data_IF_321583379909
#
_entry.id   IF_321583379909
#
_cell.length_a   1.000
_cell.length_b   1.000
_cell.length_c   1.000
_cell.angle_alpha   90.00
_cell.angle_beta   90.00
_cell.angle_gamma   90.00
#
_symmetry.space_group_name_H-M   'P 1'
#
loop_
_entity.id
_entity.type
_entity.pdbx_description
1 polymer ?
#
# COMPACT_ATOMS: atom_id res chain seq x y z
N UNK A 1 -11.20 13.36 15.50
CA UNK A 1 -9.99 12.38 14.26
C UNK A 1 -11.22 11.06 13.66
N UNK A 2 -11.81 10.44 14.76
CA UNK A 2 -12.98 9.36 14.39
C UNK A 2 -14.19 9.48 13.21
N UNK A 3 -14.17 10.41 12.96
CA UNK A 3 -15.50 11.11 12.15
C UNK A 3 -14.77 10.92 10.74
N UNK A 4 -13.61 11.47 10.48
CA UNK A 4 -12.70 11.32 9.09
C UNK A 4 -12.64 9.65 8.93
N UNK A 5 -12.47 9.13 10.04
CA UNK A 5 -12.35 7.26 9.17
C UNK A 5 -13.47 6.90 9.11
N UNK A 6 -14.54 7.44 9.73
CA UNK A 6 -15.93 6.37 9.60
C UNK A 6 -16.49 6.95 7.87
N UNK A 7 -16.32 8.39 7.65
CA UNK A 7 -16.62 8.76 6.20
C UNK A 7 -15.90 8.07 5.36
N UNK A 8 -14.59 7.88 5.53
CA UNK A 8 -13.51 7.02 4.55
C UNK A 8 -13.90 5.62 4.12
N UNK A 9 -14.21 5.17 5.73
CA UNK A 9 -14.46 3.21 5.63
C UNK A 9 -15.85 3.17 4.90
N UNK A 10 -16.76 4.48 4.83
CA UNK A 10 -17.87 4.58 4.34
C UNK A 10 -17.96 4.64 2.54
N UNK A 11 -16.70 5.03 2.15
CA UNK A 11 -16.90 5.67 0.73
C UNK A 11 -17.12 6.50 0.87
N UNK A 12 -17.71 7.13 1.70
CA UNK A 12 -18.31 8.95 1.20
C UNK A 12 -17.45 10.20 0.99
N UNK A 13 -16.09 9.82 0.07
CA UNK A 13 -15.29 10.96 -0.29
C UNK A 13 -15.43 11.58 -1.24
N UNK A 14 -16.33 11.91 -1.70
CA UNK A 14 -16.50 12.68 -2.61
C UNK A 14 -16.15 14.47 -2.32
N UNK A 15 -15.24 14.36 -2.76
CA UNK A 15 -15.07 15.95 -2.64
C UNK A 15 -13.36 16.04 -1.44
N UNK A 16 -13.19 14.41 -1.09
CA UNK A 16 -11.69 14.04 -0.27
C UNK A 16 -10.91 13.98 -1.27
N UNK A 17 -9.99 15.50 -1.51
CA UNK A 17 -8.52 15.28 -2.37
C UNK A 17 -8.12 13.92 -2.42
N UNK A 18 -7.40 13.28 -3.69
CA UNK A 18 -7.16 11.65 -4.02
C UNK A 18 -7.91 10.85 -3.85
N UNK A 19 -9.63 11.08 -2.96
CA UNK A 19 -9.52 9.54 -2.01
C UNK A 19 -11.29 9.80 -2.87
N UNK A 20 -11.42 10.44 -3.85
CA UNK A 20 -12.95 11.00 -4.81
C UNK A 20 -13.06 10.18 -5.66
N UNK A 21 -12.28 9.12 -6.51
CA UNK A 21 -12.49 8.40 -7.71
C UNK A 21 -13.14 7.20 -7.20
N UNK A 22 -14.32 6.44 -8.57
CA UNK A 22 -14.50 5.67 -8.50
C UNK A 22 -13.90 4.26 -8.11
N UNK A 23 -12.79 4.02 -8.48
CA UNK A 23 -11.78 3.20 -8.79
C UNK A 23 -11.01 3.16 -7.08
N UNK A 24 -10.65 4.53 -6.40
CA UNK A 24 -10.49 5.05 -5.05
C UNK A 24 -11.41 4.01 -3.84
N UNK A 25 -12.47 4.62 -3.91
CA UNK A 25 -13.51 4.26 -2.91
C UNK A 25 -13.93 2.86 -3.00
N UNK A 26 -13.50 1.99 -4.53
CA UNK A 26 -13.53 0.19 -4.33
C UNK A 26 -12.59 -0.31 -3.52
N UNK A 27 -11.02 0.42 -3.57
CA UNK A 27 -9.79 0.20 -2.74
C UNK A 27 -10.32 0.56 -1.30
N UNK A 28 -10.78 1.80 -1.17
CA UNK A 28 -10.97 2.56 0.47
C UNK A 28 -11.78 0.92 1.47
N UNK A 29 -12.81 0.64 0.45
CA UNK A 29 -14.18 0.00 0.60
C UNK A 29 -13.49 -1.35 1.15
N UNK A 30 -12.31 -2.06 0.57
CA UNK A 30 -11.84 -3.25 0.24
C UNK A 30 -10.48 -3.16 1.53
N UNK A 31 -9.77 -1.93 1.61
CA UNK A 31 -8.85 -1.37 2.77
C UNK A 31 -9.63 -1.38 3.95
N UNK A 32 -10.57 -0.69 4.17
CA UNK A 32 -11.17 -0.39 5.68
C UNK A 32 -9.88 0.34 6.63
N UNK A 33 -9.39 1.78 5.79
CA UNK A 33 -8.58 2.13 6.51
C UNK A 33 -8.85 3.23 8.21
N UNK A 34 -8.03 1.89 8.96
CA UNK A 34 -8.16 2.60 10.80
C UNK A 34 -7.20 3.46 10.90
N UNK A 35 -6.31 3.66 10.48
CA UNK A 35 -5.52 4.95 11.36
C UNK A 35 -4.46 5.62 9.34
N UNK A 36 -3.89 6.99 9.85
CA UNK A 36 -3.38 7.92 8.67
C UNK A 36 -2.30 6.81 7.31
N UNK A 37 -1.71 6.04 8.32
CA UNK A 37 -0.57 5.38 7.46
C UNK A 37 -1.43 4.27 6.55
N UNK A 38 -2.36 3.74 6.75
CA UNK A 38 -3.52 2.95 5.58
C UNK A 38 -3.66 4.28 4.44
N UNK A 39 -4.20 5.25 4.48
CA UNK A 39 -4.54 6.29 3.95
C UNK A 39 -3.65 6.35 3.00
N UNK A 40 -2.46 6.69 3.52
CA UNK A 40 -0.82 6.96 2.75
C UNK A 40 -0.98 5.82 1.58
N UNK A 41 -0.65 4.14 2.38
CA UNK A 41 -0.85 3.34 1.45
C UNK A 41 -1.81 3.56 0.43
N UNK A 42 -2.75 3.65 0.93
CA UNK A 42 -4.24 3.73 -0.23
C UNK A 42 -3.83 4.45 -1.29
N UNK A 43 -3.36 6.07 -1.16
CA UNK A 43 -3.27 6.82 -2.05
C UNK A 43 -1.43 6.24 -3.04
N UNK A 44 -0.94 5.56 -2.77
CA UNK A 44 0.40 4.69 -2.97
C UNK A 44 0.08 3.70 -3.72
N UNK A 45 -1.00 2.72 -3.41
CA UNK A 45 -1.21 1.29 -3.99
C UNK A 45 -2.27 1.77 -4.88
N UNK A 46 -2.82 2.58 -5.24
CA UNK A 46 -3.89 3.06 -6.29
C UNK A 46 -3.13 4.18 -7.53
N UNK A 47 -1.74 3.16 -7.91
CA UNK A 47 -1.30 3.55 -9.32
C UNK A 47 -1.12 2.61 -9.88
N UNK A 48 -0.94 2.73 -11.21
CA UNK A 48 -0.98 1.77 -12.65
C UNK A 48 -0.22 0.40 -12.37
N UNK A 49 0.95 1.14 -11.94
CA UNK A 49 2.01 0.11 -11.61
C UNK A 49 2.06 -1.04 -10.42
N UNK A 50 1.51 -0.62 -8.78
CA UNK A 50 0.90 -1.14 -7.86
C UNK A 50 0.16 -1.97 -8.49
N UNK A 51 -1.45 -1.37 -9.30
CA UNK A 51 -2.53 -1.97 -9.20
C UNK A 51 -2.36 -3.30 -10.17
N UNK A 52 -1.69 -3.35 -11.74
CA UNK A 52 -0.98 -4.17 -12.18
C UNK A 52 -0.51 -5.45 -11.46
N UNK A 53 0.61 -4.77 -10.74
CA UNK A 53 1.20 -6.03 -10.34
C UNK A 53 0.67 -6.31 -8.45
N UNK A 54 -0.92 -6.13 -8.69
CA UNK A 54 -1.51 -6.61 -7.70
C UNK A 54 -0.95 -6.38 -6.11
N UNK A 55 -0.63 -5.82 -5.88
CA UNK A 55 0.22 -4.98 -4.62
C UNK A 55 -1.16 -4.45 -3.58
N UNK A 56 -2.00 -3.70 -3.84
CA UNK A 56 -2.93 -3.55 -3.18
C UNK A 56 -3.54 -4.78 -2.37
N UNK A 57 -4.10 -6.04 -3.38
CA UNK A 57 -4.24 -7.37 -2.52
C UNK A 57 -3.65 -7.66 -1.56
N UNK A 58 -2.32 -7.90 -1.94
CA UNK A 58 -0.99 -8.16 -1.00
C UNK A 58 -1.25 -6.92 0.42
N UNK A 59 -1.43 -6.12 0.66
CA UNK A 59 -1.23 -5.59 1.64
C UNK A 59 -2.41 -5.79 2.53
N UNK A 60 -3.79 -5.46 1.64
CA UNK A 60 -4.96 -5.80 2.14
C UNK A 60 -4.88 -6.86 3.19
N UNK A 61 -4.20 -8.41 2.63
CA UNK A 61 -4.70 -9.55 2.77
C UNK A 61 -3.45 -9.63 4.38
N UNK A 62 -2.29 -8.77 4.56
CA UNK A 62 -1.64 -8.52 5.46
C UNK A 62 -1.70 -8.09 6.59
N UNK A 63 -2.56 -6.81 5.62
CA UNK A 63 -3.13 -6.25 6.87
C UNK A 63 -4.11 -6.42 7.95
N UNK A 64 -5.35 -7.43 7.47
CA UNK A 64 -5.60 -8.49 8.30
C UNK A 64 -5.60 -9.49 8.58
N UNK A 65 -3.98 -9.83 8.54
CA UNK A 65 -3.22 -10.85 9.30
C UNK A 65 -3.13 -11.87 8.96
N UNK A 66 -2.90 -12.00 7.51
CA UNK A 66 -2.04 -12.74 6.30
C UNK A 66 -0.74 -12.42 6.80
N UNK A 67 0.38 -13.78 6.06
CA UNK A 67 1.61 -13.83 6.67
C UNK A 67 2.06 -12.91 5.49
N UNK A 68 2.93 -11.58 5.72
CA UNK A 68 3.95 -10.81 4.55
C UNK A 68 4.81 -11.71 4.37
N UNK A 69 5.02 -11.51 2.71
CA UNK A 69 6.10 -12.16 2.13
C UNK A 69 6.91 -10.63 1.82
N UNK A 70 8.27 -11.31 2.49
CA UNK A 70 9.45 -10.03 1.87
C UNK A 70 10.28 -10.77 0.81
N UNK A 71 10.38 -9.97 -0.40
CA UNK A 71 11.22 -10.00 -1.47
C UNK A 71 12.88 -10.76 -0.92
N UNK A 72 13.55 -9.89 0.37
CA UNK A 72 14.72 -10.60 0.55
C UNK A 72 14.76 -9.77 1.88
N UNK A 73 15.41 -11.03 2.86
CA UNK A 73 15.40 -10.85 4.10
C UNK A 73 16.18 -9.58 5.11
N UNK A 74 17.16 -8.74 3.82
CA UNK A 74 17.55 -7.20 4.23
C UNK A 74 16.37 -6.53 3.89
N UNK A 75 15.56 -6.76 3.49
CA UNK A 75 14.53 -5.67 3.41
C UNK A 75 13.24 -5.75 4.17
N UNK A 76 13.28 -6.86 5.01
CA UNK A 76 11.75 -6.90 5.98
C UNK A 76 12.41 -5.77 6.78
N UNK A 77 13.28 -5.32 7.34
CA UNK A 77 13.01 -4.29 8.30
C UNK A 77 12.96 -2.69 7.86
N UNK A 78 13.09 -2.82 6.20
CA UNK A 78 12.04 -1.56 5.74
C UNK A 78 11.05 -1.76 5.36
N UNK A 79 10.37 -3.10 5.30
CA UNK A 79 9.19 -3.34 4.46
C UNK A 79 8.06 -3.28 5.38
N UNK A 80 8.76 -4.25 6.79
CA UNK A 80 7.94 -4.34 7.95
C UNK A 80 6.50 -3.30 8.23
N UNK A 81 6.51 -2.25 8.10
CA UNK A 81 6.06 -1.17 8.15
C UNK A 81 4.64 -1.05 6.99
N UNK A 82 4.57 -1.90 5.73
CA UNK A 82 4.47 -1.58 4.57
C UNK A 82 4.19 -3.35 4.16
N UNK A 83 4.17 -4.41 5.03
CA UNK A 83 4.12 -5.44 5.13
C UNK A 83 4.33 -6.57 3.89
N UNK A 84 5.52 -5.77 3.37
CA UNK A 84 6.33 -6.71 1.97
C UNK A 84 6.07 -5.70 0.98
N UNK A 85 5.44 -5.13 0.91
CA UNK A 85 4.85 -4.30 -0.01
C UNK A 85 5.72 -2.88 -0.36
N UNK A 86 6.39 -2.68 -1.56
CA UNK A 86 7.20 -1.79 -1.54
C UNK A 86 5.96 -0.50 -2.35
N UNK A 87 5.63 0.39 -0.98
CA UNK A 87 5.28 1.44 -1.77
C UNK A 87 5.89 2.70 -2.04
N UNK A 88 6.97 2.66 -0.86
CA UNK A 88 7.81 3.80 -1.22
C UNK A 88 9.11 3.51 -2.34
N UNK A 89 9.68 4.84 -2.98
CA UNK A 89 11.10 4.95 -3.37
C UNK A 89 11.80 4.73 -2.57
N UNK A 90 12.64 3.95 -2.22
CA UNK A 90 13.66 3.64 -1.42
C UNK A 90 15.18 3.26 -2.37
N UNK A 91 16.03 4.11 -2.16
CA UNK A 91 16.97 3.85 -3.24
C UNK A 91 18.48 2.70 -2.37
N UNK A 92 18.76 1.76 -2.09
CA UNK A 92 19.52 1.13 -2.18
C UNK A 92 21.10 0.93 -2.88
N UNK A 93 21.55 1.83 -3.00
CA UNK A 93 23.01 1.66 -3.32
C UNK A 93 24.14 0.30 -2.82
N UNK A 94 23.96 0.03 -1.65
CA UNK A 94 24.76 -1.04 -1.05
C UNK A 94 25.12 -2.51 -1.80
N UNK A 95 24.07 -2.98 -2.23
CA UNK A 95 23.96 -4.19 -2.89
C UNK A 95 23.35 -4.12 -4.29
N UNK A 96 23.29 -4.58 -5.31
CA UNK A 96 22.92 -4.87 -6.84
C UNK A 96 22.32 -6.61 -6.94
N UNK A 97 22.48 -6.96 -6.10
CA UNK A 97 20.82 -8.23 -6.36
C UNK A 97 19.65 -8.00 -5.57
N UNK A 98 19.60 -6.96 -4.19
CA UNK A 98 18.36 -6.20 -3.63
C UNK A 98 17.75 -5.12 -4.86
N UNK A 99 18.75 -4.08 -5.50
CA UNK A 99 18.24 -3.54 -6.73
C UNK A 99 17.59 -4.04 -7.74
N UNK A 100 17.72 -5.41 -8.30
CA UNK A 100 17.53 -6.45 -9.28
C UNK A 100 15.61 -6.81 -8.62
N UNK A 101 16.15 -7.09 -7.24
CA UNK A 101 14.77 -7.54 -6.60
C UNK A 101 13.73 -6.17 -6.46
N UNK A 102 14.14 -5.46 -6.31
CA UNK A 102 13.08 -3.85 -6.05
C UNK A 102 13.30 -3.71 -7.31
N UNK A 103 13.04 -3.50 -8.20
CA UNK A 103 13.03 -3.39 -9.54
C UNK A 103 12.24 -4.25 -10.14
N UNK A 104 11.84 -5.50 -9.99
CA UNK A 104 10.96 -6.39 -10.19
C UNK A 104 9.40 -6.33 -9.11
N UNK A 105 9.43 -5.63 -8.00
CA UNK A 105 8.52 -4.64 -7.54
C UNK A 105 7.61 -3.45 -7.46
N UNK A 106 8.47 -2.95 -8.50
CA UNK A 106 8.04 -1.34 -8.82
C UNK A 106 7.51 -1.45 -10.21
N UNK A 107 7.79 -2.70 -11.40
CA UNK A 107 7.53 -2.80 -12.48
C UNK A 107 6.31 -2.97 -12.78
#
# INVERSE_FOLDING_TARGET
MRFAFALIQASDTVGMFQLESPGQQDLVDRLQPRDPQDVIADISLFRPGPVQGGMPALYIAARDGAVPTYPHPDLEPVLRDTYGVTIWHFTDHRNSSIACELQKCVA
#
